data_IF_508565818006
#
_entry.id   IF_508565818006
#
_cell.length_a   1.000
_cell.length_b   1.000
_cell.length_c   1.000
_cell.angle_alpha   90.00
_cell.angle_beta   90.00
_cell.angle_gamma   90.00
#
_symmetry.space_group_name_H-M   'P 1'
#
loop_
_entity.id
_entity.type
_entity.pdbx_description
1 polymer ?
#
# COMPACT_ATOMS: atom_id res chain seq x y z
N UNK A 1 4.52 2.34 26.12
CA UNK A 1 3.52 1.56 25.22
C UNK A 1 4.53 0.72 24.49
N UNK A 2 4.08 -0.51 24.70
CA UNK A 2 4.86 -1.66 25.36
C UNK A 2 4.80 -2.42 24.21
N UNK A 3 5.66 -2.53 23.48
CA UNK A 3 5.67 -3.94 22.60
C UNK A 3 6.30 -5.08 22.91
N UNK A 4 4.91 -6.24 22.91
CA UNK A 4 5.53 -7.43 23.08
C UNK A 4 6.63 -7.98 22.29
N UNK A 5 7.19 -8.84 23.10
CA UNK A 5 8.41 -9.61 23.26
C UNK A 5 8.90 -10.06 22.03
N UNK A 6 8.24 -10.43 21.00
CA UNK A 6 8.30 -11.03 19.95
C UNK A 6 7.68 -9.90 18.57
N UNK A 7 7.89 -8.07 19.03
CA UNK A 7 8.06 -7.19 18.08
C UNK A 7 6.22 -7.33 17.14
N UNK A 8 5.58 -8.36 17.53
CA UNK A 8 4.34 -8.24 16.93
C UNK A 8 3.52 -7.31 16.85
N UNK A 9 3.30 -6.98 18.38
CA UNK A 9 1.84 -5.79 18.98
C UNK A 9 2.99 -5.20 19.93
N UNK A 10 1.78 -3.59 19.69
CA UNK A 10 1.95 -2.52 20.54
C UNK A 10 0.85 -2.48 21.53
N UNK A 11 0.82 -2.85 22.97
CA UNK A 11 0.11 -2.61 24.03
C UNK A 11 -0.32 -1.07 24.53
N UNK A 12 -1.64 -1.01 24.35
CA UNK A 12 -1.99 0.29 24.89
C UNK A 12 -3.46 0.26 25.67
N UNK A 13 -3.09 0.94 27.12
CA UNK A 13 -4.12 0.57 27.95
C UNK A 13 -4.97 -0.33 28.10
N UNK A 14 -3.85 -1.45 28.09
CA UNK A 14 -3.99 -3.38 28.08
C UNK A 14 -4.75 -3.95 26.66
N UNK A 15 -4.93 -2.81 25.83
CA UNK A 15 -5.17 -3.40 24.84
C UNK A 15 -4.18 -4.29 23.45
N UNK A 16 -4.15 -5.44 22.94
CA UNK A 16 -2.90 -5.22 22.04
C UNK A 16 -3.83 -4.99 20.41
N UNK A 17 -2.76 -4.05 19.64
CA UNK A 17 -2.83 -3.79 18.76
C UNK A 17 -1.55 -4.54 17.64
N UNK A 18 -1.83 -4.49 16.54
CA UNK A 18 -0.75 -5.46 15.33
C UNK A 18 0.25 -3.91 15.31
N UNK A 19 1.76 -4.40 15.38
CA UNK A 19 2.51 -3.34 14.73
C UNK A 19 2.66 -2.99 13.75
N UNK A 20 2.74 -2.04 13.16
CA UNK A 20 3.60 -1.88 12.03
C UNK A 20 4.68 -2.92 11.90
N UNK A 21 4.62 -3.53 10.54
CA UNK A 21 5.42 -4.16 9.84
C UNK A 21 6.92 -3.83 9.74
N UNK A 22 7.97 -3.94 10.80
CA UNK A 22 9.67 -3.33 10.58
C UNK A 22 10.21 -3.73 9.96
N UNK A 23 9.83 -4.19 8.56
CA UNK A 23 10.38 -4.75 7.54
C UNK A 23 10.16 -3.89 6.40
N UNK A 24 8.94 -2.86 6.44
CA UNK A 24 9.06 -1.46 5.45
C UNK A 24 10.68 -0.66 5.31
N UNK A 25 10.78 -0.33 4.18
CA UNK A 25 11.27 0.84 4.11
C UNK A 25 11.18 2.12 4.92
N UNK A 26 11.49 2.61 5.73
CA UNK A 26 11.68 4.42 6.37
C UNK A 26 10.92 5.23 5.39
N UNK A 27 11.71 5.77 4.31
CA UNK A 27 11.59 6.21 3.30
C UNK A 27 9.53 5.79 2.98
N UNK A 28 9.13 4.82 2.95
CA UNK A 28 8.05 4.18 2.22
C UNK A 28 7.05 4.51 3.59
N UNK A 29 7.47 3.68 4.56
CA UNK A 29 6.82 3.88 6.00
C UNK A 29 5.94 5.12 6.19
N UNK A 30 7.01 6.30 5.73
CA UNK A 30 6.78 7.59 5.80
C UNK A 30 5.38 8.12 5.35
N UNK A 31 5.76 7.86 3.80
CA UNK A 31 4.66 8.01 2.82
C UNK A 31 3.32 7.27 3.48
N UNK A 32 3.41 6.03 3.80
CA UNK A 32 2.21 5.07 4.29
C UNK A 32 1.08 5.92 5.34
N UNK A 33 1.96 6.53 6.30
CA UNK A 33 1.58 7.07 7.68
C UNK A 33 1.26 8.49 7.17
N UNK A 34 1.92 8.86 6.46
CA UNK A 34 1.09 10.33 5.43
C UNK A 34 -0.12 10.44 5.66
N UNK A 35 -0.42 9.77 4.32
CA UNK A 35 -1.94 8.98 3.59
C UNK A 35 -2.92 8.72 5.08
N UNK A 36 -1.93 7.69 5.82
CA UNK A 36 -3.22 7.34 6.90
C UNK A 36 -3.58 8.57 8.14
N UNK A 37 -2.58 8.98 8.28
CA UNK A 37 -3.26 10.27 9.13
C UNK A 37 -3.81 11.60 8.66
N UNK A 38 -3.63 11.37 7.40
CA UNK A 38 -4.68 12.75 6.18
C UNK A 38 -5.93 11.66 6.06
N UNK A 39 -5.89 10.23 6.09
CA UNK A 39 -7.36 9.92 6.43
C UNK A 39 -7.86 9.84 7.42
N UNK A 40 -7.51 10.13 8.48
CA UNK A 40 -7.84 9.36 10.07
C UNK A 40 -8.33 11.19 10.57
N UNK A 41 -7.88 12.06 9.68
CA UNK A 41 -8.52 13.54 10.04
C UNK A 41 -9.88 13.82 9.23
N UNK A 42 -9.85 12.94 8.23
CA UNK A 42 -11.47 13.62 7.75
C UNK A 42 -12.00 12.62 7.96
N UNK A 43 -11.98 11.09 8.92
CA UNK A 43 -12.87 10.57 9.28
C UNK A 43 -14.07 11.23 9.84
N UNK A 44 -13.86 12.03 10.72
CA UNK A 44 -14.93 12.93 11.57
C UNK A 44 -15.57 13.54 10.59
N UNK A 45 -15.35 14.02 9.49
CA UNK A 45 -16.11 15.12 8.86
C UNK A 45 -16.68 14.50 7.48
N UNK A 46 -15.77 13.59 6.58
CA UNK A 46 -16.39 13.23 5.67
C UNK A 46 -16.57 11.82 5.81
N UNK A 47 -17.23 11.05 7.21
CA UNK A 47 -17.62 9.86 7.42
C UNK A 47 -17.19 8.53 6.99
N UNK A 48 -17.78 7.69 6.38
CA UNK A 48 -17.82 6.41 6.09
C UNK A 48 -17.05 6.20 4.87
N UNK A 49 -17.44 7.11 4.02
CA UNK A 49 -16.42 6.78 2.56
C UNK A 49 -15.08 7.04 2.56
N UNK A 50 -13.89 8.14 3.48
CA UNK A 50 -12.58 7.73 3.50
C UNK A 50 -12.05 6.79 4.59
N UNK A 51 -13.23 5.64 5.45
CA UNK A 51 -12.47 4.72 6.19
C UNK A 51 -11.85 3.94 5.19
N UNK A 52 -12.08 3.79 3.57
CA UNK A 52 -11.34 3.32 2.41
C UNK A 52 -10.23 3.50 2.78
N UNK A 53 -8.92 4.75 3.07
CA UNK A 53 -8.39 5.18 2.34
C UNK A 53 -7.48 4.74 3.99
N UNK A 54 -7.89 4.87 5.11
CA UNK A 54 -7.56 4.48 6.66
C UNK A 54 -7.18 2.77 6.14
N UNK A 55 -8.35 2.14 5.81
CA UNK A 55 -8.15 0.45 5.89
C UNK A 55 -7.49 0.34 4.92
N UNK A 56 -7.02 0.85 3.88
CA UNK A 56 -6.04 0.70 2.95
C UNK A 56 -4.45 0.93 3.73
N UNK A 57 -3.99 2.22 3.91
CA UNK A 57 -2.74 2.45 4.49
C UNK A 57 -2.45 1.70 6.12
N UNK A 58 -3.50 1.07 6.45
CA UNK A 58 -3.30 -0.14 7.80
C UNK A 58 -2.74 -1.17 7.21
N UNK A 59 -3.39 -1.46 6.12
CA UNK A 59 -3.01 -3.25 5.57
C UNK A 59 -1.56 -2.73 5.10
N UNK A 60 -1.41 -1.62 3.94
CA UNK A 60 -0.02 -1.27 3.68
C UNK A 60 0.71 -1.61 4.81
N UNK A 61 0.56 -0.79 5.99
CA UNK A 61 1.47 -0.64 7.06
C UNK A 61 1.99 -2.22 7.45
N UNK A 62 0.95 -3.43 7.87
CA UNK A 62 0.96 -4.53 8.09
C UNK A 62 0.43 -4.42 9.11
N UNK A 63 -0.48 -3.37 9.80
CA UNK A 63 -1.63 -3.44 11.01
C UNK A 63 -2.86 -3.98 10.91
N UNK A 64 -3.44 -4.84 9.31
CA UNK A 64 -4.21 -5.23 9.10
C UNK A 64 -4.02 -6.33 8.16
N UNK A 65 -5.14 -7.27 7.99
CA UNK A 65 -5.00 -8.46 7.24
C UNK A 65 -4.00 -9.37 7.40
N UNK A 66 -3.36 -10.67 6.55
CA UNK A 66 -2.51 -11.20 6.94
C UNK A 66 -1.73 -10.38 8.01
N UNK A 67 -0.80 -11.45 9.09
CA UNK A 67 -0.23 -11.38 9.90
C UNK A 67 1.22 -11.30 8.72
N UNK A 68 2.08 -10.47 9.06
CA UNK A 68 3.43 -9.58 8.37
C UNK A 68 4.07 -10.78 8.52
N UNK A 69 4.70 -11.40 10.39
CA UNK A 69 5.28 -12.55 10.25
C UNK A 69 4.78 -14.05 10.03
N UNK A 70 3.75 -14.74 9.25
CA UNK A 70 3.20 -15.74 8.98
C UNK A 70 4.48 -16.19 8.60
N UNK A 71 4.53 -17.25 8.59
CA UNK A 71 6.01 -18.32 8.02
C UNK A 71 5.43 -19.02 6.46
N UNK A 72 3.84 -18.75 6.20
CA UNK A 72 3.59 -19.06 5.07
C UNK A 72 2.47 -18.41 5.03
N UNK A 73 2.73 -16.82 4.03
CA UNK A 73 1.81 -16.06 3.61
C UNK A 73 1.24 -16.59 2.84
N UNK A 74 -0.19 -16.51 2.18
CA UNK A 74 -1.40 -16.51 1.12
C UNK A 74 -1.05 -15.59 -0.01
N UNK A 75 -1.16 -16.35 -1.22
CA UNK A 75 -1.10 -14.78 -2.62
C UNK A 75 -2.26 -14.20 -2.12
N UNK A 76 -3.20 -14.93 -1.38
CA UNK A 76 -4.99 -13.90 -1.90
C UNK A 76 -4.28 -12.90 -0.63
N UNK A 77 -3.01 -12.69 0.22
CA UNK A 77 -2.79 -11.95 1.59
C UNK A 77 -2.20 -10.97 1.24
N UNK A 78 -1.01 -11.62 0.07
CA UNK A 78 -0.12 -10.94 -0.55
C UNK A 78 -0.51 -9.77 -1.44
N UNK A 79 -0.95 -10.58 -2.33
CA UNK A 79 -2.04 -9.50 -3.33
C UNK A 79 -2.69 -8.69 -2.93
N UNK A 80 -3.36 -8.72 -1.80
CA UNK A 80 -4.32 -7.92 -0.81
C UNK A 80 -3.76 -6.79 -0.53
N UNK A 81 -1.91 -7.16 0.13
CA UNK A 81 -1.84 -6.05 0.80
C UNK A 81 -0.79 -4.88 -0.31
N UNK A 82 -0.38 -5.66 -1.35
CA UNK A 82 0.33 -4.86 -2.41
C UNK A 82 -0.85 -3.88 -3.07
N UNK A 83 -2.09 -4.27 -2.82
CA UNK A 83 -2.69 -3.62 -3.44
C UNK A 83 -3.22 -2.35 -3.15
N UNK A 84 -3.60 -2.61 -1.73
CA UNK A 84 -3.80 -1.49 -0.07
C UNK A 84 -2.58 -0.56 -0.16
N UNK A 85 -1.44 -1.24 -0.82
CA UNK A 85 0.04 -0.20 -0.74
C UNK A 85 -0.12 0.58 -2.12
N UNK A 86 0.24 0.07 -3.07
CA UNK A 86 -0.20 0.51 -4.53
C UNK A 86 -0.82 2.25 -4.47
N UNK A 87 -2.24 1.95 -3.80
CA UNK A 87 -3.45 2.75 -3.98
C UNK A 87 -2.62 3.39 -2.53
N UNK A 88 -2.28 3.65 -1.99
CA UNK A 88 -1.24 4.69 -0.68
C UNK A 88 -1.09 5.16 -1.43
N UNK A 89 0.22 4.72 -2.06
CA UNK A 89 1.19 5.36 -2.81
C UNK A 89 1.01 6.06 -3.78
N UNK A 90 -0.33 5.74 -4.53
CA UNK A 90 -1.15 6.91 -5.52
C UNK A 90 -1.33 7.70 -4.91
N UNK A 91 -1.86 8.05 -3.67
CA UNK A 91 -2.69 8.86 -2.99
C UNK A 91 -1.32 9.61 -2.06
N UNK A 92 -0.08 9.01 -2.21
CA UNK A 92 0.93 9.68 -1.31
C UNK A 92 1.73 10.77 -1.77
N UNK A 93 1.75 10.64 -3.35
CA UNK A 93 2.18 11.12 -4.66
C UNK A 93 1.10 11.12 -5.57
N UNK A 94 0.00 12.87 -5.08
CA UNK A 94 -0.50 13.04 -6.18
C UNK A 94 0.05 13.46 -7.01
N UNK A 95 -0.42 13.84 -8.54
CA UNK A 95 -0.01 13.61 -9.67
C UNK A 95 1.85 13.63 -10.42
N UNK A 96 1.88 12.37 -9.24
CA UNK A 96 3.33 11.87 -9.82
C UNK A 96 3.52 10.22 -9.55
N UNK A 97 4.31 9.64 -9.77
CA UNK A 97 4.36 7.72 -10.00
C UNK A 97 5.55 7.47 -8.90
N UNK A 98 5.00 6.50 -9.05
CA UNK A 98 5.83 5.07 -8.14
C UNK A 98 5.84 3.94 -9.28
N UNK A 99 6.18 2.71 -8.75
CA UNK A 99 7.25 1.41 -9.28
C UNK A 99 6.80 0.37 -8.50
N UNK A 100 6.00 -0.51 -9.17
CA UNK A 100 5.16 -1.77 -8.65
C UNK A 100 6.47 -2.56 -7.36
N UNK A 101 7.60 -2.22 -7.59
CA UNK A 101 9.15 -2.69 -6.66
C UNK A 101 8.89 -1.85 -5.47
N UNK A 102 8.36 -0.85 -5.43
CA UNK A 102 8.21 0.15 -4.30
C UNK A 102 7.25 -0.70 -3.13
N UNK A 103 5.99 -0.97 -3.95
CA UNK A 103 5.42 -1.83 -3.16
C UNK A 103 5.40 -3.20 -2.35
N UNK A 104 6.27 -3.84 -3.53
CA UNK A 104 6.80 -4.80 -3.24
C UNK A 104 7.81 -4.94 -2.51
N UNK A 105 9.03 -3.97 -2.02
CA UNK A 105 9.17 -3.52 -0.63
C UNK A 105 8.92 -3.50 0.64
N UNK A 106 7.54 -2.93 0.61
CA UNK A 106 6.63 -2.60 1.40
C UNK A 106 6.20 -4.04 2.02
N UNK A 107 5.86 -5.04 1.36
CA UNK A 107 4.93 -6.24 1.77
C UNK A 107 6.41 -7.32 1.79
N UNK A 108 7.47 -7.30 1.32
CA UNK A 108 8.27 -8.59 1.33
C UNK A 108 9.69 -7.73 1.95
N UNK A 109 9.91 -6.63 2.50
CA UNK A 109 11.05 -5.93 3.13
C UNK A 109 12.25 -5.93 2.35
N UNK A 110 13.38 -5.61 2.53
CA UNK A 110 14.87 -5.34 2.06
C UNK A 110 15.34 -6.79 1.26
N UNK A 111 14.49 -7.96 1.77
CA UNK A 111 15.40 -9.44 1.53
C UNK A 111 14.05 -10.12 0.20
N UNK A 112 13.10 -10.29 0.70
CA UNK A 112 12.24 -10.84 -0.27
C UNK A 112 11.64 -10.06 -0.82
N UNK A 113 11.45 -9.12 -1.11
CA UNK A 113 10.62 -8.20 -2.38
C UNK A 113 10.84 -8.77 -3.74
N UNK A 114 12.06 -9.25 -4.14
CA UNK A 114 12.32 -9.39 -5.81
C UNK A 114 11.23 -10.74 -5.97
N UNK A 115 10.93 -11.47 -5.23
CA UNK A 115 9.91 -12.86 -5.42
C UNK A 115 8.33 -11.88 -5.23
N UNK A 116 8.30 -11.43 -4.33
CA UNK A 116 6.49 -10.18 -5.02
C UNK A 116 6.59 -9.95 -6.38
N UNK A 117 7.30 -9.52 -6.91
CA UNK A 117 7.57 -8.89 -8.84
C UNK A 117 5.94 -8.92 -9.60
N UNK A 118 6.23 -10.95 -9.90
CA UNK A 118 5.08 -11.11 -10.76
C UNK A 118 4.01 -11.52 -9.85
N UNK A 119 3.90 -11.15 -8.58
CA UNK A 119 2.43 -10.54 -8.09
C UNK A 119 2.22 -9.36 -8.06
N UNK A 120 3.14 -8.50 -7.72
CA UNK A 120 2.88 -7.10 -8.15
C UNK A 120 2.80 -6.80 -9.13
N UNK A 121 3.15 -7.04 -10.51
CA UNK A 121 2.47 -6.65 -11.94
C UNK A 121 1.16 -6.91 -12.38
N UNK A 122 0.86 -8.43 -11.31
CA UNK A 122 -0.29 -8.99 -11.45
C UNK A 122 -1.56 -7.92 -10.92
N UNK A 123 -1.47 -7.70 -9.72
CA UNK A 123 -2.12 -6.14 -9.04
C UNK A 123 -1.83 -5.24 -9.50
N UNK A 124 -0.80 -4.66 -10.22
CA UNK A 124 -1.03 -3.32 -11.26
C UNK A 124 -2.36 -3.84 -12.20
N UNK A 125 -2.25 -5.07 -13.04
CA UNK A 125 -3.27 -4.60 -14.01
C UNK A 125 -4.58 -5.07 -13.47
N UNK A 126 -4.79 -5.62 -12.34
CA UNK A 126 -6.17 -5.40 -11.87
C UNK A 126 -6.40 -4.12 -11.01
N UNK A 127 -5.80 -3.71 -10.54
CA UNK A 127 -5.87 -1.95 -10.34
C UNK A 127 -6.30 -1.04 -11.63
N UNK A 128 -5.50 -1.49 -12.38
CA UNK A 128 -5.67 -0.90 -13.51
C UNK A 128 -7.07 -1.15 -14.44
N UNK A 129 -7.51 -2.05 -14.95
CA UNK A 129 -8.62 -2.59 -15.09
C UNK A 129 -9.76 -1.76 -14.08
N UNK A 130 -9.97 -1.94 -13.38
CA UNK A 130 -10.52 -1.25 -12.02
C UNK A 130 -10.32 0.55 -12.42
N UNK A 131 -9.41 0.69 -13.12
CA UNK A 131 -8.98 2.36 -13.08
C UNK A 131 -8.74 3.13 -11.86
N UNK A 132 -8.44 2.25 -10.76
CA UNK A 132 -7.76 2.73 -9.56
C UNK A 132 -6.66 3.27 -9.55
N UNK A 133 -5.81 2.82 -10.99
CA UNK A 133 -4.42 3.20 -11.38
C UNK A 133 -4.00 2.79 -12.41
N UNK A 134 -3.30 4.01 -12.92
CA UNK A 134 -2.80 4.42 -14.58
C UNK A 134 -1.49 3.92 -14.37
N UNK A 135 -1.57 3.08 -15.76
CA UNK A 135 -0.10 2.43 -16.16
C UNK A 135 1.05 3.08 -16.76
N UNK A 136 1.73 3.50 -16.74
CA UNK A 136 2.57 4.27 -18.04
C UNK A 136 4.34 3.38 -18.03
N UNK A 137 4.81 3.66 -19.40
CA UNK A 137 6.03 3.24 -19.89
C UNK A 137 6.46 4.43 -20.46
N UNK A 138 7.75 5.09 -20.02
CA UNK A 138 8.39 5.94 -21.03
C UNK A 138 6.93 6.99 -21.10
N UNK A 139 6.39 7.67 -20.03
CA UNK A 139 5.60 8.82 -20.50
C UNK A 139 4.03 8.34 -20.96
N UNK A 140 3.60 7.22 -21.76
CA UNK A 140 2.70 6.68 -22.53
C UNK A 140 2.32 5.89 -21.78
N UNK A 141 0.92 6.07 -21.85
CA UNK A 141 0.07 4.61 -21.39
C UNK A 141 0.27 3.26 -21.74
N UNK A 142 0.48 2.60 -20.79
CA UNK A 142 0.18 0.77 -21.22
C UNK A 142 -1.09 0.40 -21.16
N UNK A 143 -1.23 0.21 -22.08
CA UNK A 143 -2.77 -0.77 -22.42
C UNK A 143 -2.65 -2.18 -22.60
N UNK A 144 -1.60 -2.57 -23.23
CA UNK A 144 -1.19 -4.24 -22.92
C UNK A 144 -1.05 -4.46 -21.83
N UNK A 145 -1.81 -6.13 -21.55
CA UNK A 145 -1.54 -7.03 -20.51
C UNK A 145 0.20 -7.17 -20.08
N UNK A 146 1.03 -7.48 -21.65
CA UNK A 146 2.19 -7.94 -21.11
C UNK A 146 2.87 -6.29 -21.44
N UNK A 147 3.87 -6.49 -20.64
CA UNK A 147 4.77 -5.13 -20.71
C UNK A 147 6.68 -6.08 -20.49
N UNK A 148 7.67 -5.63 -21.03
CA UNK A 148 8.99 -5.73 -20.98
C UNK A 148 9.50 -4.68 -20.32
N UNK A 149 10.38 -4.24 -19.07
CA UNK A 149 11.02 -3.78 -18.58
C UNK A 149 9.85 -2.92 -17.32
N UNK A 150 10.45 -1.76 -17.06
CA UNK A 150 10.25 -0.63 -15.99
C UNK A 150 8.71 -0.10 -16.06
N UNK A 151 7.93 0.24 -15.50
CA UNK A 151 6.73 1.29 -15.74
C UNK A 151 6.61 2.06 -14.36
N UNK A 152 5.96 3.13 -14.05
CA UNK A 152 5.31 3.69 -13.25
C UNK A 152 3.95 3.62 -13.19
N UNK A 153 3.20 3.88 -11.87
CA UNK A 153 1.79 4.00 -11.49
C UNK A 153 2.02 5.23 -10.83
N UNK A 154 0.85 5.66 -11.14
CA UNK A 154 0.07 6.63 -10.86
C UNK A 154 -1.68 6.60 -10.25
N UNK A 155 -2.17 7.48 -9.47
CA UNK A 155 -3.58 7.36 -9.23
C UNK A 155 -4.49 7.58 -10.83
N UNK A 156 -5.52 6.30 -10.38
CA UNK A 156 -6.30 6.30 -11.86
C UNK A 156 -7.99 7.30 -11.10
N UNK A 157 -8.36 7.79 -12.28
CA UNK A 157 -9.77 8.50 -12.23
C UNK A 157 -10.94 7.64 -11.45
N UNK A 158 -10.74 5.88 -10.57
CA UNK A 158 -11.39 5.79 -10.25
C UNK A 158 -11.14 5.62 -8.77
N UNK A 159 -9.53 5.84 -7.78
CA UNK A 159 -9.21 6.13 -7.14
C UNK A 159 -10.03 7.31 -6.03
N UNK A 160 -10.68 6.48 -4.82
CA UNK A 160 -11.22 7.29 -4.39
C UNK A 160 -10.49 8.31 -3.32
N UNK A 161 -10.33 9.56 -3.15
CA UNK A 161 -9.39 10.65 -2.63
C UNK A 161 -7.65 10.49 -2.95
N UNK A 162 -7.78 10.69 -3.73
CA UNK A 162 -6.46 10.38 -4.81
C UNK A 162 -5.67 11.64 -4.74
N UNK A 163 -6.35 12.63 -4.12
CA UNK A 163 -5.73 13.93 -3.99
C UNK A 163 -6.14 14.26 -2.44
N UNK A 164 -5.87 13.67 -1.31
CA UNK A 164 -6.35 13.73 0.24
C UNK A 164 -4.50 14.24 0.53
N UNK A 165 -3.80 14.01 -0.18
CA UNK A 165 -2.31 14.97 0.10
C UNK A 165 -2.13 16.02 -0.72
N UNK A 166 -3.24 16.53 -2.08
CA UNK A 166 -2.49 17.39 -2.41
C UNK A 166 -2.28 18.96 -2.10
N UNK A 167 -1.44 19.59 -2.47
CA UNK A 167 -0.97 21.08 -1.68
C UNK A 167 -2.31 22.35 -1.36
#
# INVERSE_FOLDING_TARGET
>A
MDTTEDGHYIVVKGRRWRATDPGIPENLKTELVRVLMAGRRLVKTEGDPVRTVVQDAKVALGERGEEWWSPSPTEEGLASRLAATMRTMARARPGKTHCPSDAARVVGGTEDWRDLMDLARQVARELRATGEILITQKGEAVTAEEWKGPIRLSAGPKLPYADILAP
#
